data_IF_549626912611
#
_entry.id   IF_549626912611
#
_cell.length_a   1.000
_cell.length_b   1.000
_cell.length_c   1.000
_cell.angle_alpha   90.00
_cell.angle_beta   90.00
_cell.angle_gamma   90.00
#
_symmetry.space_group_name_H-M   'P 1'
#
loop_
_entity.id
_entity.type
_entity.pdbx_description
1 polymer ?
#
# COMPACT_ATOMS: atom_id res chain seq x y z
N UNK A 1 0.19 -12.67 -0.18
CA UNK A 1 -0.49 -11.88 0.32
C UNK A 1 -0.24 -10.94 1.60
N UNK A 2 -0.71 -9.86 1.95
CA UNK A 2 -0.41 -9.16 3.08
C UNK A 2 -1.32 -9.68 4.34
N UNK A 3 -0.94 -9.92 5.40
CA UNK A 3 -1.47 -10.88 6.59
C UNK A 3 -1.60 -9.50 7.41
N UNK A 4 -1.21 -8.80 8.06
CA UNK A 4 -0.67 -8.10 8.56
C UNK A 4 0.48 -7.17 8.98
N UNK A 5 0.16 -5.73 8.54
CA UNK A 5 0.82 -4.71 9.16
C UNK A 5 1.05 -4.08 10.60
N UNK A 6 2.23 -3.84 11.32
CA UNK A 6 2.21 -3.25 12.53
C UNK A 6 2.95 -1.73 12.19
N UNK A 7 2.79 -0.59 12.99
CA UNK A 7 3.78 0.43 12.89
C UNK A 7 4.72 0.39 14.18
N UNK A 8 5.67 1.00 13.05
CA UNK A 8 7.01 0.77 14.32
C UNK A 8 7.04 2.39 14.76
N UNK A 9 7.14 3.16 13.97
CA UNK A 9 7.13 4.68 14.30
C UNK A 9 6.53 5.78 13.28
N UNK A 10 6.86 6.96 13.08
CA UNK A 10 6.14 7.94 12.19
C UNK A 10 6.07 7.14 11.05
N UNK A 11 7.25 6.83 9.82
CA UNK A 11 7.87 6.42 9.16
C UNK A 11 7.71 5.02 8.70
N UNK A 12 8.02 4.23 10.29
CA UNK A 12 8.19 2.81 9.61
C UNK A 12 7.39 1.80 9.82
N UNK A 13 7.28 0.78 9.39
CA UNK A 13 5.70 -0.21 9.61
C UNK A 13 6.65 -1.50 9.06
N UNK A 14 6.30 -2.32 9.69
CA UNK A 14 6.67 -3.80 9.27
C UNK A 14 5.13 -4.59 8.80
N UNK A 15 5.52 -5.13 7.53
CA UNK A 15 4.41 -6.11 6.88
C UNK A 15 4.65 -7.49 6.72
N UNK A 16 3.81 -8.27 7.30
CA UNK A 16 3.91 -10.12 7.45
C UNK A 16 3.32 -10.04 6.23
N UNK A 17 4.16 -10.84 5.26
CA UNK A 17 3.40 -11.51 3.78
C UNK A 17 3.49 -13.27 4.05
N UNK A 18 2.33 -13.53 3.23
CA UNK A 18 2.11 -15.13 3.16
C UNK A 18 2.60 -15.00 1.26
N UNK A 19 4.10 -15.75 1.00
CA UNK A 19 4.35 -15.89 -0.09
C UNK A 19 4.85 -17.57 -0.16
N UNK A 20 4.11 -18.27 -1.36
CA UNK A 20 4.64 -19.61 -2.10
C UNK A 20 4.29 -20.71 -0.29
N UNK A 21 3.83 -19.93 0.90
CA UNK A 21 3.37 -21.27 1.86
C UNK A 21 3.84 -20.66 2.93
N UNK A 22 5.34 -19.57 3.02
CA UNK A 22 6.09 -19.44 4.15
C UNK A 22 5.62 -18.16 4.30
N UNK A 23 5.80 -17.59 5.41
CA UNK A 23 5.43 -16.25 6.53
C UNK A 23 7.09 -15.23 6.17
N UNK A 24 6.70 -14.02 5.54
CA UNK A 24 8.34 -13.55 5.68
C UNK A 24 7.95 -12.02 6.10
N UNK A 25 8.76 -11.41 6.71
CA UNK A 25 8.55 -9.81 7.29
C UNK A 25 9.09 -9.01 6.09
N UNK A 26 8.62 -7.71 5.74
CA UNK A 26 9.67 -7.07 5.45
C UNK A 26 9.12 -5.83 6.27
N UNK A 27 10.42 -4.87 6.50
CA UNK A 27 10.17 -3.29 6.83
C UNK A 27 10.19 -2.27 5.49
N UNK A 28 8.48 -1.70 5.77
CA UNK A 28 8.53 -0.55 4.76
C UNK A 28 8.76 0.58 5.33
N UNK A 29 9.71 1.59 4.73
CA UNK A 29 9.79 2.97 5.26
C UNK A 29 8.81 3.71 4.24
N UNK A 30 8.24 4.91 5.14
CA UNK A 30 8.25 5.95 4.06
C UNK A 30 8.82 6.96 4.09
N UNK A 31 9.32 7.36 2.78
CA UNK A 31 10.13 8.27 2.42
C UNK A 31 9.54 9.18 2.05
N UNK A 32 8.79 9.94 1.74
CA UNK A 32 7.82 11.14 1.50
C UNK A 32 6.27 10.82 2.13
N UNK A 33 5.88 11.83 2.69
CA UNK A 33 4.55 11.95 2.98
C UNK A 33 4.35 14.00 2.79
N UNK A 34 3.59 14.12 1.50
CA UNK A 34 2.70 15.49 1.50
C UNK A 34 0.97 14.74 1.93
N UNK A 35 0.58 15.46 2.67
CA UNK A 35 -0.85 15.77 3.22
C UNK A 35 -1.81 15.26 1.99
N UNK A 36 -2.70 14.68 2.11
CA UNK A 36 -3.81 14.58 1.22
C UNK A 36 -3.49 14.43 -0.61
N UNK A 37 -1.89 14.73 -0.70
CA UNK A 37 -1.41 14.65 -1.88
C UNK A 37 -1.01 13.33 -2.43
N UNK A 38 0.02 12.89 -1.78
CA UNK A 38 1.29 12.21 -2.11
C UNK A 38 2.02 11.71 -0.90
N UNK A 39 2.42 9.96 -1.47
CA UNK A 39 2.63 9.19 -0.46
C UNK A 39 3.83 8.61 -1.06
N UNK A 40 5.15 8.04 -0.51
CA UNK A 40 6.33 7.42 -1.29
C UNK A 40 6.96 6.50 -0.37
N UNK A 41 7.23 5.25 -0.40
CA UNK A 41 7.48 4.43 0.62
C UNK A 41 8.71 3.21 -0.38
N UNK A 42 9.29 2.65 0.30
CA UNK A 42 10.13 1.57 -0.22
C UNK A 42 10.02 0.11 0.82
N UNK A 43 10.23 -0.81 0.71
CA UNK A 43 11.15 -2.05 1.60
C UNK A 43 12.55 -1.73 1.63
N UNK A 44 12.78 -1.97 3.03
CA UNK A 44 13.90 -1.98 3.56
C UNK A 44 14.89 -3.17 2.98
N UNK A 45 16.37 -3.25 2.81
CA UNK A 45 16.93 -4.29 2.98
C UNK A 45 16.42 -5.45 3.50
N UNK A 46 16.05 -6.71 4.08
CA UNK A 46 16.13 -7.46 4.54
C UNK A 46 17.50 -8.41 4.19
N UNK A 47 18.41 -8.26 5.18
CA UNK A 47 19.88 -9.35 5.18
C UNK A 47 19.04 -11.12 4.67
N UNK A 48 17.88 -11.68 5.07
CA UNK A 48 17.40 -13.00 5.07
C UNK A 48 17.20 -13.01 3.57
N UNK A 49 16.67 -11.84 2.34
CA UNK A 49 15.83 -11.84 1.22
C UNK A 49 16.45 -11.15 0.66
N UNK A 50 18.04 -10.56 0.58
CA UNK A 50 18.63 -9.26 -0.38
C UNK A 50 17.34 -9.29 -1.50
N UNK A 51 17.15 -10.19 -1.99
CA UNK A 51 16.73 -9.76 -3.96
C UNK A 51 15.20 -8.88 -3.64
N UNK A 52 14.68 -8.88 -2.36
CA UNK A 52 13.33 -8.48 -2.63
C UNK A 52 13.29 -7.19 -2.39
N UNK A 53 12.78 -6.33 -2.96
CA UNK A 53 12.76 -4.91 -3.73
C UNK A 53 11.24 -4.42 -3.75
N UNK A 54 10.87 -3.50 -3.09
CA UNK A 54 9.50 -2.95 -3.51
C UNK A 54 9.41 -1.30 -2.86
N UNK A 55 9.21 -0.36 -4.00
CA UNK A 55 8.85 0.67 -3.61
C UNK A 55 8.10 1.10 -4.35
N UNK A 56 6.84 2.18 -3.47
CA UNK A 56 5.89 2.60 -4.14
C UNK A 56 5.15 4.15 -4.14
N UNK A 57 4.32 4.60 -4.87
CA UNK A 57 3.89 6.05 -4.27
C UNK A 57 2.68 6.15 -5.09
N UNK A 58 1.85 6.34 -4.00
CA UNK A 58 0.68 6.83 -3.83
C UNK A 58 0.18 8.13 -4.26
N UNK A 59 -0.41 8.31 -5.57
CA UNK A 59 -0.95 9.80 -5.79
C UNK A 59 -2.72 9.91 -5.58
N UNK A 60 -2.93 11.04 -4.67
CA UNK A 60 -4.29 11.45 -4.76
C UNK A 60 -4.77 12.64 -5.23
N UNK A 61 -5.50 12.34 -6.51
CA UNK A 61 -6.04 13.75 -7.25
C UNK A 61 -7.11 14.41 -7.30
N UNK A 62 -8.15 14.86 -7.23
CA UNK A 62 -8.91 15.43 -7.15
C UNK A 62 -9.51 15.66 -8.40
N UNK A 63 -10.58 15.03 -8.83
CA UNK A 63 -11.54 14.93 -9.82
C UNK A 63 -12.69 15.73 -9.93
N UNK A 64 -13.51 15.98 -8.57
CA UNK A 64 -14.85 16.45 -8.58
C UNK A 64 -14.41 17.04 -6.64
N UNK A 65 -15.51 17.74 -6.33
CA UNK A 65 -15.61 17.72 -4.18
C UNK A 65 -15.87 16.41 -3.88
N UNK A 66 -16.31 16.22 -4.50
CA UNK A 66 -16.68 14.50 -4.08
C UNK A 66 -15.79 12.84 -4.65
N UNK A 67 -15.25 13.36 -5.36
CA UNK A 67 -14.17 11.77 -6.31
C UNK A 67 -12.89 12.55 -6.48
N UNK A 68 -12.16 11.72 -5.64
CA UNK A 68 -10.68 11.45 -5.91
C UNK A 68 -10.01 10.15 -6.56
N UNK A 69 -9.39 10.35 -7.48
CA UNK A 69 -8.62 9.67 -8.05
C UNK A 69 -7.19 9.14 -7.61
N UNK A 70 -7.27 7.80 -7.32
CA UNK A 70 -5.96 7.50 -6.61
C UNK A 70 -5.27 6.42 -7.36
N UNK A 71 -3.88 7.13 -7.87
CA UNK A 71 -3.15 6.47 -8.60
C UNK A 71 -1.81 5.25 -7.63
N UNK A 72 -1.56 4.02 -8.17
CA UNK A 72 -0.42 3.71 -7.50
C UNK A 72 0.40 2.87 -8.48
N UNK A 73 1.16 3.56 -8.18
CA UNK A 73 2.37 3.35 -9.75
C UNK A 73 3.70 1.84 -8.20
N UNK A 74 4.58 1.41 -8.47
CA UNK A 74 4.58 0.15 -7.76
C UNK A 74 6.28 -0.09 -8.86
N UNK A 75 7.08 -0.43 -8.66
CA UNK A 75 8.15 -1.27 -8.73
C UNK A 75 8.32 -2.39 -7.80
N UNK A 76 9.18 -3.67 -8.54
CA UNK A 76 8.87 -5.07 -7.26
C UNK A 76 9.90 -6.08 -8.28
N UNK A 77 10.46 -6.47 -7.73
CA UNK A 77 10.82 -7.54 -8.03
C UNK A 77 10.44 -8.87 -8.05
N UNK A 78 8.52 -8.59 -7.47
CA UNK A 78 8.24 -10.18 -7.48
C UNK A 78 7.47 -10.40 -8.37
N UNK A 79 7.45 -9.79 -10.06
CA UNK A 79 7.28 -10.22 -11.25
C UNK A 79 5.67 -9.95 -11.46
N UNK A 80 5.03 -10.31 -12.83
CA UNK A 80 3.93 -10.10 -13.03
C UNK A 80 2.76 -10.45 -12.30
N UNK A 81 2.39 -11.56 -11.20
CA UNK A 81 1.08 -12.22 -10.42
C UNK A 81 0.96 -10.54 -9.19
N UNK A 82 2.09 -9.49 -9.12
CA UNK A 82 1.42 -8.93 -8.20
C UNK A 82 0.75 -8.09 -8.94
N UNK A 83 0.55 -7.72 -10.03
CA UNK A 83 -0.53 -6.40 -10.76
C UNK A 83 -1.96 -7.08 -10.53
N UNK A 84 -2.39 -8.10 -10.72
CA UNK A 84 -3.58 -8.60 -10.10
C UNK A 84 -4.20 -8.72 -8.78
N UNK A 85 -2.93 -8.80 -7.65
CA UNK A 85 -2.98 -8.94 -6.32
C UNK A 85 -3.44 -7.92 -5.88
N UNK A 86 -2.40 -6.31 -6.40
CA UNK A 86 -3.01 -4.87 -6.12
C UNK A 86 -3.59 -4.27 -6.97
N UNK A 87 -4.59 -4.78 -7.91
CA UNK A 87 -5.64 -4.59 -8.46
C UNK A 87 -6.82 -4.54 -7.20
N UNK A 88 -6.66 -5.84 -7.00
CA UNK A 88 -7.70 -6.28 -5.82
C UNK A 88 -7.65 -5.54 -4.61
N UNK A 89 -6.55 -5.20 -4.23
CA UNK A 89 -6.22 -4.17 -3.15
C UNK A 89 -6.84 -3.09 -2.98
N UNK A 90 -6.31 -2.31 -4.27
CA UNK A 90 -6.91 -1.27 -4.55
C UNK A 90 -8.48 -1.13 -4.68
N UNK A 91 -8.95 -2.04 -5.41
CA UNK A 91 -10.71 -2.20 -5.39
C UNK A 91 -11.22 -2.28 -3.99
N UNK A 92 -10.34 -3.15 -3.17
CA UNK A 92 -10.47 -3.22 -1.26
C UNK A 92 -10.68 -2.46 -0.74
N UNK A 93 -9.74 -1.63 -0.91
CA UNK A 93 -9.66 -0.48 -0.64
C UNK A 93 -10.70 1.07 -1.09
N UNK A 94 -11.13 0.88 -2.41
CA UNK A 94 -12.11 2.37 -2.83
C UNK A 94 -13.11 1.56 -2.07
N UNK A 95 -13.59 0.21 -2.17
CA UNK A 95 -15.01 -0.05 -1.74
C UNK A 95 -14.81 0.39 -0.30
N UNK A 96 -14.05 0.30 1.06
CA UNK A 96 -14.07 0.21 1.94
C UNK A 96 -14.00 1.94 2.81
N UNK A 97 -13.50 2.73 1.47
CA UNK A 97 -13.15 4.39 1.95
C UNK A 97 -15.06 4.56 1.53
N UNK A 98 -15.10 4.65 0.03
CA UNK A 98 -16.75 4.73 -0.35
C UNK A 98 -17.64 4.35 0.38
N UNK A 99 -18.02 2.79 0.89
CA UNK A 99 -18.69 2.68 2.02
C UNK A 99 -19.22 2.90 3.08
N UNK A 100 -17.58 4.02 3.70
CA UNK A 100 -17.65 4.86 5.05
C UNK A 100 -18.38 6.25 4.94
N UNK A 101 -17.97 6.27 3.56
CA UNK A 101 -18.36 8.03 3.65
C UNK A 101 -19.84 8.19 3.00
N UNK A 102 -20.46 6.96 2.52
CA UNK A 102 -21.82 6.67 2.68
C UNK A 102 -22.68 6.47 4.35
N UNK A 103 -21.44 6.08 5.09
CA UNK A 103 -22.48 5.68 6.31
C UNK A 103 -22.21 7.07 6.92
N UNK A 104 -21.35 7.80 6.58
CA UNK A 104 -21.24 9.43 6.92
C UNK A 104 -22.07 10.18 6.84
N UNK A 105 -22.50 10.26 5.50
CA UNK A 105 -23.65 11.35 4.74
C UNK A 105 -25.06 10.53 5.31
N UNK A 106 -25.09 9.97 5.88
CA UNK A 106 -26.70 8.66 5.89
C UNK A 106 -26.55 9.32 7.24
N UNK A 107 -26.08 10.44 8.22
CA UNK A 107 -26.37 10.57 9.78
C UNK A 107 -27.08 12.36 9.97
#
# INVERSE_FOLDING_TARGET
AIKRVRKLDANHFVASLGLNGKEYETTLEMILRVPERRLAWRTLVNPRIPDHFAAGVVSFAPLSDQSTCVTLKLTSSFGGTVSRRVSNYLQNFKKMIEDEAARADGR
#
